data_IF_911752730203
#
_entry.id   IF_911752730203
#
_cell.length_a   1.000
_cell.length_b   1.000
_cell.length_c   1.000
_cell.angle_alpha   90.00
_cell.angle_beta   90.00
_cell.angle_gamma   90.00
#
_symmetry.space_group_name_H-M   'P 1'
#
loop_
_entity.id
_entity.type
_entity.pdbx_description
1 polymer ?
#
# COMPACT_ATOMS: atom_id res chain seq x y z
N UNK A 1 -26.89 19.39 -21.58
CA UNK A 1 -26.56 18.59 -20.12
C UNK A 1 -25.36 19.01 -19.35
N UNK A 2 -26.19 19.07 -18.27
CA UNK A 2 -25.52 19.69 -17.06
C UNK A 2 -24.52 19.12 -16.39
N UNK A 3 -23.22 19.70 -16.79
CA UNK A 3 -21.92 19.53 -16.07
C UNK A 3 -22.29 19.13 -14.43
N UNK A 4 -23.24 19.33 -13.96
CA UNK A 4 -23.08 19.64 -12.15
C UNK A 4 -22.65 18.84 -11.43
N UNK A 5 -22.60 17.05 -11.75
CA UNK A 5 -21.65 16.54 -10.59
C UNK A 5 -20.29 16.02 -11.19
N UNK A 6 -19.69 16.38 -11.75
CA UNK A 6 -17.92 16.34 -12.34
C UNK A 6 -16.82 16.62 -11.62
N UNK A 7 -17.53 18.02 -11.02
CA UNK A 7 -16.77 18.72 -10.31
C UNK A 7 -16.79 19.48 -9.24
N UNK A 8 -15.90 19.57 -8.02
CA UNK A 8 -16.24 20.13 -6.57
C UNK A 8 -15.78 21.69 -6.87
N UNK A 9 -16.02 22.63 -6.20
CA UNK A 9 -16.15 23.91 -6.52
C UNK A 9 -15.92 24.75 -5.29
N UNK A 10 -15.01 25.11 -5.56
CA UNK A 10 -14.63 26.07 -4.29
C UNK A 10 -14.85 27.95 -4.92
N UNK A 11 -14.79 28.46 -3.38
CA UNK A 11 -15.21 29.83 -3.83
C UNK A 11 -13.73 30.57 -2.63
N UNK A 12 -12.78 30.90 -3.25
CA UNK A 12 -11.25 31.77 -2.49
C UNK A 12 -12.13 32.75 -1.69
N UNK A 13 -11.72 32.73 -0.26
CA UNK A 13 -12.45 33.75 0.73
C UNK A 13 -10.79 35.02 0.81
N UNK A 14 -11.19 36.06 1.59
CA UNK A 14 -9.97 37.06 1.63
C UNK A 14 -9.02 36.55 2.19
N UNK A 15 -9.58 36.00 3.38
CA UNK A 15 -8.30 34.96 4.30
C UNK A 15 -7.46 34.30 3.67
N UNK A 16 -7.70 33.60 2.33
CA UNK A 16 -7.16 32.33 1.77
C UNK A 16 -6.29 33.18 0.30
N UNK A 17 -6.97 34.83 0.20
CA UNK A 17 -6.47 35.27 -0.72
C UNK A 17 -4.34 35.08 -1.16
N UNK A 18 -3.58 34.88 -2.05
CA UNK A 18 -2.43 34.91 -2.36
C UNK A 18 -1.75 33.45 -1.73
N UNK A 19 -2.62 32.59 -1.41
CA UNK A 19 -2.12 31.53 -1.34
C UNK A 19 -1.87 30.81 -2.68
N UNK A 20 -0.82 29.60 -2.55
CA UNK A 20 -0.64 29.10 -3.22
C UNK A 20 -1.85 28.26 -3.64
N UNK A 21 -2.06 27.97 -5.59
CA UNK A 21 -3.20 26.67 -5.71
C UNK A 21 -3.44 25.31 -4.54
N UNK A 22 -2.13 24.55 -4.72
CA UNK A 22 -1.70 23.63 -3.94
C UNK A 22 -1.87 23.20 -2.57
N UNK A 23 -1.83 24.51 -2.25
CA UNK A 23 -1.89 24.65 -0.79
C UNK A 23 -2.93 25.02 -0.57
N UNK A 24 -4.12 25.73 -0.91
CA UNK A 24 -5.42 26.44 -0.57
C UNK A 24 -5.95 24.77 -1.07
N UNK A 25 -6.20 24.04 -2.08
CA UNK A 25 -6.80 22.76 -2.10
C UNK A 25 -6.23 21.95 -1.32
N UNK A 26 -5.27 21.63 -1.13
CA UNK A 26 -4.70 21.02 0.29
C UNK A 26 -5.20 20.78 1.35
N UNK A 27 -5.57 21.98 1.74
CA UNK A 27 -6.56 22.57 3.39
C UNK A 27 -8.05 22.18 2.83
N UNK A 28 -8.56 22.36 1.39
CA UNK A 28 -9.65 22.17 1.48
C UNK A 28 -10.11 20.33 1.10
N UNK A 29 -9.13 19.50 0.72
CA UNK A 29 -9.12 18.55 0.01
C UNK A 29 -8.66 17.25 1.03
N UNK A 30 -7.91 18.07 2.30
CA UNK A 30 -6.84 17.13 3.00
C UNK A 30 -7.51 15.66 2.99
N UNK A 31 -8.90 15.21 3.25
CA UNK A 31 -9.10 14.20 3.71
C UNK A 31 -9.25 13.20 2.22
N UNK A 32 -9.18 13.84 0.81
CA UNK A 32 -9.14 12.93 -0.39
C UNK A 32 -8.15 12.83 -0.85
N UNK A 33 -6.95 13.79 -1.18
CA UNK A 33 -6.21 13.96 -1.60
C UNK A 33 -4.54 14.40 -0.72
N UNK A 34 -3.75 14.04 -1.01
CA UNK A 34 -2.30 14.49 -0.80
C UNK A 34 -1.88 15.46 -2.04
N UNK A 35 -1.64 16.21 -1.19
CA UNK A 35 -0.71 17.57 -1.88
C UNK A 35 0.23 17.08 -3.32
N UNK A 36 0.98 16.30 -3.30
CA UNK A 36 1.49 15.93 -4.85
C UNK A 36 0.22 14.97 -5.33
N UNK A 37 -0.75 14.90 -5.49
CA UNK A 37 -1.87 14.31 -6.42
C UNK A 37 -2.76 15.44 -6.48
N UNK A 38 -2.79 16.53 -5.95
CA UNK A 38 -3.36 17.85 -6.36
C UNK A 38 -2.46 18.25 -6.94
N UNK A 39 -1.24 18.72 -7.30
CA UNK A 39 -0.32 19.08 -8.08
C UNK A 39 -0.01 18.30 -9.50
N UNK A 40 -0.48 17.43 -9.14
CA UNK A 40 -0.49 16.63 -10.46
C UNK A 40 -1.86 16.96 -11.69
N UNK A 41 -2.66 16.64 -10.64
CA UNK A 41 -4.39 17.50 -11.08
C UNK A 41 -4.35 18.71 -11.68
N UNK A 42 -4.01 19.30 -11.03
CA UNK A 42 -3.27 20.80 -11.59
C UNK A 42 -2.46 21.16 -12.79
N UNK A 43 -1.50 20.07 -12.87
CA UNK A 43 -0.83 20.04 -14.12
C UNK A 43 -1.37 19.14 -15.45
N UNK A 44 -2.21 18.26 -15.02
CA UNK A 44 -2.73 17.63 -16.00
C UNK A 44 -4.51 18.09 -16.50
N UNK A 45 -4.83 19.28 -16.20
CA UNK A 45 -5.75 20.02 -16.15
C UNK A 45 -7.09 19.60 -15.62
N UNK A 46 -7.36 19.08 -14.53
CA UNK A 46 -8.49 18.63 -13.88
C UNK A 46 -8.59 19.77 -12.85
N UNK A 47 -7.81 20.60 -12.97
CA UNK A 47 -8.13 21.61 -11.39
C UNK A 47 -8.42 22.99 -12.69
N UNK A 48 -9.46 24.03 -12.69
CA UNK A 48 -9.67 24.98 -13.34
C UNK A 48 -9.51 26.14 -12.05
N UNK A 49 -9.20 27.34 -12.65
CA UNK A 49 -9.24 28.52 -11.84
C UNK A 49 -10.29 29.72 -12.82
N UNK A 50 -11.35 29.98 -12.37
CA UNK A 50 -11.92 31.06 -13.55
C UNK A 50 -12.03 29.84 -14.97
N UNK A 51 -12.22 28.98 -15.00
CA UNK A 51 -12.31 28.38 -16.05
C UNK A 51 -11.02 28.13 -16.75
N UNK A 52 -9.92 28.44 -16.27
CA UNK A 52 -8.97 28.04 -16.77
C UNK A 52 -7.33 27.28 -16.18
N UNK A 53 -7.05 26.32 -17.37
CA UNK A 53 -5.26 25.79 -16.54
C UNK A 53 -4.64 26.47 -16.15
N UNK A 54 -3.96 26.76 -14.65
CA UNK A 54 -2.86 26.96 -14.50
C UNK A 54 -1.68 26.40 -14.25
N UNK A 55 -0.76 26.87 -13.05
CA UNK A 55 -0.11 26.00 -12.71
C UNK A 55 0.20 25.85 -11.14
N UNK A 56 0.47 24.51 -10.31
CA UNK A 56 0.49 24.79 -8.84
C UNK A 56 0.53 25.73 -7.96
N UNK A 57 1.58 26.63 -8.25
CA UNK A 57 1.94 27.69 -8.06
C UNK A 57 1.06 29.00 -7.56
N UNK A 58 -0.06 29.48 -8.90
CA UNK A 58 -1.20 30.23 -9.39
C UNK A 58 -1.21 30.64 -7.61
N UNK A 59 -0.92 32.09 -7.40
CA UNK A 59 -1.47 32.51 -6.00
C UNK A 59 -2.63 33.11 -6.15
N UNK A 60 -4.20 32.04 -5.45
CA UNK A 60 -5.79 32.27 -5.79
C UNK A 60 -5.82 33.64 -5.29
N UNK A 61 -6.58 34.53 -5.70
CA UNK A 61 -7.15 35.93 -5.64
C UNK A 61 -8.94 35.55 -4.53
N UNK A 62 -8.98 36.40 -3.91
CA UNK A 62 -10.43 36.47 -3.15
C UNK A 62 -11.12 36.59 -4.10
N UNK A 63 -12.61 35.76 -4.19
CA UNK A 63 -13.58 35.62 -4.97
C UNK A 63 -13.59 35.07 -6.45
N UNK A 64 -12.32 34.08 -6.18
CA UNK A 64 -11.99 33.44 -7.47
C UNK A 64 -12.39 32.14 -7.16
N UNK A 65 -13.16 31.80 -8.61
CA UNK A 65 -13.84 29.73 -8.08
C UNK A 65 -13.15 28.88 -9.28
N UNK A 66 -12.66 28.25 -8.29
CA UNK A 66 -12.06 26.82 -8.00
C UNK A 66 -12.84 25.92 -9.19
N UNK A 67 -12.59 25.13 -9.78
CA UNK A 67 -13.15 23.90 -10.05
C UNK A 67 -11.94 22.38 -10.17
N UNK A 68 -12.74 21.51 -9.12
CA UNK A 68 -11.69 20.29 -9.46
C UNK A 68 -12.46 18.99 -10.10
N UNK A 69 -11.51 18.87 -10.68
CA UNK A 69 -12.31 17.37 -11.61
C UNK A 69 -12.48 16.19 -10.29
N UNK A 70 -13.59 15.50 -10.28
CA UNK A 70 -13.56 14.35 -9.22
C UNK A 70 -13.63 13.31 -9.80
N UNK A 71 -12.20 12.90 -9.44
CA UNK A 71 -11.35 11.71 -9.98
C UNK A 71 -12.62 10.69 -9.88
N UNK A 72 -13.22 9.94 -11.42
CA UNK A 72 -13.71 8.69 -11.11
C UNK A 72 -12.79 7.81 -10.67
N UNK A 73 -13.25 7.51 -9.26
CA UNK A 73 -12.45 6.09 -9.01
C UNK A 73 -12.28 5.01 -9.80
N UNK A 74 -11.58 4.44 -10.43
CA UNK A 74 -11.52 3.90 -11.48
C UNK A 74 -12.14 2.46 -11.22
N UNK A 75 -13.03 1.87 -11.57
CA UNK A 75 -14.05 0.62 -11.14
C UNK A 75 -12.96 -0.47 -11.23
N UNK A 76 -12.10 -1.09 -10.53
CA UNK A 76 -11.41 -2.15 -10.11
C UNK A 76 -12.37 -2.81 -10.81
N UNK A 77 -11.73 -3.58 -11.72
CA UNK A 77 -12.98 -4.63 -12.54
C UNK A 77 -12.42 -5.99 -11.71
N UNK A 78 -12.40 -6.18 -10.29
CA UNK A 78 -12.08 -7.66 -9.62
C UNK A 78 -13.33 -7.80 -8.62
N UNK A 79 -13.77 -9.31 -8.87
CA UNK A 79 -14.98 -9.72 -8.29
C UNK A 79 -14.76 -9.32 -6.53
N UNK A 80 -15.70 -9.04 -6.12
CA UNK A 80 -16.12 -8.97 -4.64
C UNK A 80 -16.51 -10.47 -4.20
N UNK A 81 -15.93 -11.32 -3.65
CA UNK A 81 -16.14 -12.39 -3.05
C UNK A 81 -16.35 -12.59 -1.55
N UNK A 82 -17.65 -13.15 -0.95
CA UNK A 82 -17.89 -13.57 0.23
C UNK A 82 -16.87 -14.77 1.09
N UNK A 83 -15.78 -14.07 0.89
CA UNK A 83 -14.72 -15.10 1.47
C UNK A 83 -14.13 -14.72 3.08
N UNK A 84 -14.43 -15.70 4.01
CA UNK A 84 -14.58 -15.30 5.32
C UNK A 84 -12.94 -14.38 5.97
N UNK A 85 -12.77 -13.53 6.10
CA UNK A 85 -11.31 -13.13 6.66
C UNK A 85 -12.07 -12.80 8.25
N UNK A 86 -10.96 -12.54 8.80
CA UNK A 86 -11.13 -12.08 10.18
C UNK A 86 -9.85 -10.96 10.35
N UNK A 87 -11.15 -9.90 10.86
CA UNK A 87 -10.87 -8.61 10.78
C UNK A 87 -10.27 -7.87 12.11
N UNK A 88 -9.06 -7.61 12.56
CA UNK A 88 -8.03 -7.23 13.82
C UNK A 88 -8.92 -6.01 14.11
N UNK A 89 -8.82 -5.13 13.73
CA UNK A 89 -8.92 -3.48 13.82
C UNK A 89 -9.32 -3.34 12.49
N UNK A 90 -10.52 -2.45 12.51
CA UNK A 90 -10.94 -1.57 11.31
C UNK A 90 -11.40 0.09 11.83
N UNK A 91 -10.97 0.93 11.50
CA UNK A 91 -11.41 2.76 11.43
C UNK A 91 -11.41 3.67 9.90
N UNK A 92 -11.94 4.41 9.73
CA UNK A 92 -12.26 5.25 8.74
C UNK A 92 -10.77 4.83 7.73
N UNK A 93 -9.37 5.13 7.93
CA UNK A 93 -8.17 4.86 7.35
C UNK A 93 -8.01 3.95 6.79
N UNK A 94 -8.28 2.94 7.99
CA UNK A 94 -7.53 1.67 7.55
C UNK A 94 -7.82 0.39 8.23
N UNK A 95 -7.82 -0.85 7.55
CA UNK A 95 -8.26 -2.14 8.02
C UNK A 95 -7.22 -3.15 8.27
N UNK A 96 -7.02 -3.95 9.13
CA UNK A 96 -5.82 -4.88 9.40
C UNK A 96 -6.82 -6.08 9.60
N UNK A 97 -6.21 -6.94 9.05
CA UNK A 97 -6.78 -8.65 8.82
C UNK A 97 -5.60 -9.62 9.43
N UNK A 98 -6.17 -10.93 9.89
CA UNK A 98 -5.29 -11.84 9.95
C UNK A 98 -5.34 -12.50 8.66
N UNK A 99 -4.85 -12.47 7.85
CA UNK A 99 -4.56 -13.50 6.52
C UNK A 99 -4.43 -15.01 6.21
N UNK A 100 -5.53 -15.62 6.40
CA UNK A 100 -5.11 -17.33 6.79
C UNK A 100 -3.86 -17.73 6.11
N UNK A 101 -2.86 -18.62 5.98
CA UNK A 101 -2.40 -19.09 5.19
C UNK A 101 -3.14 -19.96 4.00
N UNK A 102 -2.63 -20.41 2.53
CA UNK A 102 -3.53 -20.82 1.53
C UNK A 102 -3.98 -19.69 0.79
N UNK A 103 -3.71 -18.44 1.37
CA UNK A 103 -4.60 -17.52 0.31
C UNK A 103 -3.24 -16.54 -0.23
N UNK A 104 -3.70 -15.96 -1.56
CA UNK A 104 -3.12 -15.20 -2.38
C UNK A 104 -3.25 -13.78 -1.89
N UNK A 105 -2.47 -12.87 -1.87
CA UNK A 105 -3.06 -11.43 -1.36
C UNK A 105 -3.64 -10.48 -2.45
N UNK A 106 -3.18 -10.93 -4.09
CA UNK A 106 -3.71 -10.19 -4.87
C UNK A 106 -3.63 -10.80 -6.30
N UNK A 107 -5.06 -10.31 -7.08
CA UNK A 107 -4.91 -11.39 -8.48
C UNK A 107 -3.17 -11.24 -9.14
N UNK A 108 -2.62 -12.56 -9.53
CA UNK A 108 -1.63 -12.92 -10.78
C UNK A 108 -2.12 -14.11 -10.96
N UNK A 109 -0.59 -14.21 -11.77
CA UNK A 109 -0.69 -15.62 -12.64
C UNK A 109 -1.18 -16.49 -11.90
N UNK A 110 -2.01 -17.39 -12.43
CA UNK A 110 -2.70 -18.56 -12.14
C UNK A 110 -3.11 -18.51 -10.87
N UNK A 111 -3.52 -17.48 -10.17
CA UNK A 111 -4.78 -17.03 -9.32
C UNK A 111 -5.13 -15.47 -9.42
N UNK A 112 -6.46 -15.78 -10.31
CA UNK A 112 -6.99 -14.48 -10.70
C UNK A 112 -8.01 -14.24 -9.89
N UNK A 113 -8.58 -15.04 -9.13
CA UNK A 113 -10.12 -14.97 -7.87
C UNK A 113 -9.37 -15.58 -6.47
N UNK A 114 -10.45 -15.43 -5.80
CA UNK A 114 -9.95 -15.98 -4.40
C UNK A 114 -8.90 -15.47 -3.41
N UNK A 115 -9.04 -13.95 -3.53
CA UNK A 115 -7.30 -13.47 -3.38
C UNK A 115 -7.78 -12.58 -2.05
N UNK A 116 -7.25 -12.19 -1.02
CA UNK A 116 -7.04 -11.32 -0.03
C UNK A 116 -7.94 -10.27 -0.60
N UNK A 117 -7.93 -9.56 -1.62
CA UNK A 117 -8.33 -7.94 -2.89
C UNK A 117 -9.67 -8.58 -3.25
N UNK A 118 -10.01 -9.70 -3.87
CA UNK A 118 -11.77 -10.20 -3.47
C UNK A 118 -12.50 -10.11 -2.37
N UNK A 119 -11.52 -10.59 -0.75
CA UNK A 119 -12.43 -10.76 -0.22
C UNK A 119 -12.44 -9.43 0.77
N UNK A 120 -11.97 -8.47 0.80
CA UNK A 120 -11.89 -7.20 0.75
C UNK A 120 -12.98 -6.70 0.32
N UNK A 121 -12.91 -6.57 -1.34
CA UNK A 121 -13.85 -5.97 -1.96
C UNK A 121 -15.32 -6.09 -1.34
N UNK A 122 -15.83 -7.27 -0.76
CA UNK A 122 -16.76 -7.84 -0.30
C UNK A 122 -16.92 -6.98 0.91
N UNK A 123 -16.29 -7.57 1.99
CA UNK A 123 -16.54 -7.35 3.31
C UNK A 123 -15.76 -5.43 3.78
N UNK A 124 -15.57 -4.58 3.01
CA UNK A 124 -15.17 -3.32 2.89
C UNK A 124 -15.48 -2.39 1.61
N UNK A 125 -16.73 -1.32 2.45
CA UNK A 125 -16.90 -0.30 1.19
C UNK A 125 -16.09 0.02 0.66
N UNK A 126 -15.19 1.03 1.24
CA UNK A 126 -14.10 1.88 0.36
C UNK A 126 -12.49 1.02 0.71
N UNK A 127 -11.99 1.33 -0.06
CA UNK A 127 -10.19 1.24 -0.11
C UNK A 127 -9.46 1.81 -1.24
N UNK A 128 -8.39 2.30 -0.36
CA UNK A 128 -7.41 3.27 -1.76
C UNK A 128 -7.22 2.63 -3.04
N UNK A 129 -7.66 3.28 -3.86
CA UNK A 129 -7.34 3.57 -5.21
C UNK A 129 -6.05 3.65 -5.70
N UNK A 130 -4.77 4.24 -4.84
CA UNK A 130 -3.67 4.66 -4.94
C UNK A 130 -2.66 3.58 -4.93
N UNK A 131 -2.01 3.84 -6.47
CA UNK A 131 -0.87 2.52 -6.96
C UNK A 131 -1.60 2.08 -8.15
N UNK A 132 -1.73 0.46 -7.85
CA UNK A 132 -2.18 -0.28 -8.63
C UNK A 132 -3.27 -0.89 -8.82
N UNK A 133 -3.94 -0.49 -10.19
CA UNK A 133 -5.90 -1.07 -10.02
C UNK A 133 -6.18 -2.15 -9.48
N UNK A 134 -4.94 -3.69 -9.36
CA UNK A 134 -5.62 -4.95 -9.04
C UNK A 134 -5.22 -5.25 -7.87
N UNK A 135 -4.87 -4.31 -7.20
CA UNK A 135 -4.19 -4.02 -5.78
C UNK A 135 -4.82 -2.76 -4.96
N UNK A 136 -6.07 -2.58 -4.96
CA UNK A 136 -6.55 -1.86 -3.98
C UNK A 136 -6.15 -1.65 -2.65
N UNK A 137 -5.83 -0.76 -2.05
CA UNK A 137 -5.41 -0.78 -0.41
C UNK A 137 -4.25 -1.02 -0.53
N UNK A 138 -3.73 -2.31 -1.15
CA UNK A 138 -2.64 -3.15 -0.84
C UNK A 138 -1.19 -2.35 -0.68
N UNK A 139 -0.41 -2.06 0.77
CA UNK A 139 1.15 -1.36 1.11
C UNK A 139 2.12 -2.59 1.10
N UNK A 140 1.63 -3.60 1.07
CA UNK A 140 2.44 -4.56 1.61
C UNK A 140 1.62 -6.00 1.16
N UNK A 141 2.70 -6.91 1.37
CA UNK A 141 2.25 -8.42 0.95
C UNK A 141 2.82 -9.56 1.65
N UNK A 142 1.90 -10.73 2.15
CA UNK A 142 2.90 -12.06 2.62
C UNK A 142 2.55 -12.84 1.55
N UNK A 143 3.44 -13.77 1.47
CA UNK A 143 3.13 -15.24 0.61
C UNK A 143 2.40 -16.01 0.29
N UNK A 144 2.07 -16.77 -0.34
CA UNK A 144 0.48 -17.68 0.08
C UNK A 144 0.16 -18.03 1.57
N UNK A 145 1.20 -19.55 1.46
CA UNK A 145 1.17 -19.93 2.79
C UNK A 145 1.42 -19.73 3.51
N UNK A 146 1.99 -18.12 3.33
CA UNK A 146 1.91 -17.22 5.08
C UNK A 146 0.97 -16.76 5.35
N UNK A 147 0.78 -17.14 6.78
CA UNK A 147 -0.48 -16.54 7.63
C UNK A 147 0.10 -14.75 8.57
N UNK A 148 -1.21 -14.27 8.64
CA UNK A 148 -0.53 -13.09 9.92
C UNK A 148 -1.14 -11.90 9.69
N UNK A 149 -0.51 -10.53 10.15
CA UNK A 149 -0.91 -9.69 10.35
C UNK A 149 -1.16 -8.89 9.19
N UNK A 150 -1.84 -8.28 7.77
CA UNK A 150 -1.65 -7.23 7.14
C UNK A 150 -2.42 -5.93 7.39
N UNK A 151 -2.02 -4.95 7.00
CA UNK A 151 -2.51 -3.07 7.20
C UNK A 151 -3.04 -3.01 5.63
N UNK A 152 -3.85 -2.59 5.92
CA UNK A 152 -4.81 -2.57 4.37
C UNK A 152 -5.41 -0.87 4.20
N UNK A 153 -4.74 -0.23 3.52
CA UNK A 153 -5.19 1.28 3.31
C UNK A 153 -6.88 1.62 2.55
N UNK A 154 -7.30 2.32 3.62
CA UNK A 154 -9.33 2.57 3.07
C UNK A 154 -9.29 3.67 2.77
N UNK A 155 -8.14 5.04 2.62
CA UNK A 155 -8.40 5.93 1.84
C UNK A 155 -6.89 6.07 1.27
N UNK A 156 -6.84 6.64 0.06
CA UNK A 156 -5.84 7.29 -0.41
C UNK A 156 -4.23 7.93 0.21
N UNK A 157 -4.84 8.64 1.44
CA UNK A 157 -3.87 9.41 2.65
C UNK A 157 -3.16 8.10 3.40
N UNK A 158 -4.20 7.33 3.68
CA UNK A 158 -3.19 6.22 4.76
C UNK A 158 -2.49 5.44 3.67
N UNK A 159 -2.62 5.07 2.30
CA UNK A 159 -2.13 4.27 1.83
C UNK A 159 -0.62 5.41 1.42
N UNK A 160 -0.60 6.49 0.90
CA UNK A 160 0.43 7.28 1.08
C UNK A 160 1.39 7.00 1.94
N UNK A 161 0.69 7.25 3.27
CA UNK A 161 1.52 7.11 4.54
C UNK A 161 2.13 6.09 5.08
N UNK A 162 1.31 5.18 4.47
CA UNK A 162 1.61 3.66 5.09
C UNK A 162 2.70 2.84 3.88
N UNK A 163 2.21 3.57 2.75
CA UNK A 163 3.44 2.83 1.42
C UNK A 163 4.72 3.62 2.05
N UNK A 164 4.82 4.73 2.68
CA UNK A 164 6.17 5.40 3.03
C UNK A 164 6.71 4.98 3.96
N UNK A 165 6.13 4.45 5.09
CA UNK A 165 6.64 3.79 6.21
C UNK A 165 7.40 2.36 6.01
N UNK A 166 6.63 1.29 4.98
CA UNK A 166 7.21 -0.09 4.26
C UNK A 166 8.09 0.25 3.67
N UNK A 167 8.71 1.78 2.47
CA UNK A 167 9.63 1.99 1.96
C UNK A 167 10.88 2.83 2.72
N UNK A 168 10.54 3.01 3.66
CA UNK A 168 11.63 3.91 4.83
C UNK A 168 11.45 2.75 5.44
N UNK A 169 11.65 1.42 5.58
CA UNK A 169 11.91 0.38 6.80
C UNK A 169 10.97 0.77 8.22
N UNK A 170 10.75 1.88 8.60
CA UNK A 170 9.96 2.36 9.79
C UNK A 170 9.30 1.22 10.61
N UNK A 171 8.20 0.65 10.08
CA UNK A 171 7.63 -0.25 10.42
C UNK A 171 8.17 -1.80 10.94
N UNK A 172 8.29 -2.18 11.69
CA UNK A 172 9.00 -3.19 12.72
C UNK A 172 7.98 -4.07 12.44
N UNK A 173 8.19 -5.56 11.46
CA UNK A 173 7.82 -6.53 11.01
C UNK A 173 8.32 -7.94 11.71
N UNK A 174 7.51 -7.93 12.66
CA UNK A 174 7.59 -9.34 13.17
C UNK A 174 7.09 -10.73 12.63
N UNK A 175 8.13 -11.98 12.85
CA UNK A 175 7.59 -13.09 12.07
C UNK A 175 8.39 -14.07 13.29
N UNK A 176 7.23 -15.38 12.84
CA UNK A 176 7.61 -16.58 13.81
C UNK A 176 7.83 -17.56 12.60
N UNK A 177 8.58 -18.37 12.79
CA UNK A 177 9.16 -19.51 11.87
C UNK A 177 9.67 -20.98 12.21
N UNK A 178 9.32 -21.70 11.83
CA UNK A 178 9.97 -23.52 12.51
C UNK A 178 10.85 -23.43 11.65
N UNK A 179 12.25 -23.44 11.46
CA UNK A 179 13.38 -23.63 10.73
C UNK A 179 13.67 -25.61 11.07
N UNK A 180 13.91 -26.18 9.84
CA UNK A 180 14.51 -27.45 9.71
C UNK A 180 15.98 -27.16 10.45
N UNK A 181 16.41 -28.31 11.12
CA UNK A 181 17.41 -28.56 11.83
C UNK A 181 17.91 -27.80 13.02
N UNK A 182 18.72 -27.67 13.95
CA UNK A 182 18.81 -26.81 15.06
C UNK A 182 19.78 -25.79 14.76
N UNK A 183 19.96 -24.80 15.22
CA UNK A 183 20.25 -24.02 14.86
C UNK A 183 21.29 -23.38 16.48
N UNK A 184 22.55 -23.52 16.63
CA UNK A 184 23.12 -23.68 17.54
C UNK A 184 23.43 -22.25 18.54
N UNK A 185 23.38 -21.28 17.57
CA UNK A 185 23.61 -19.60 18.30
C UNK A 185 22.01 -19.42 18.13
N UNK A 186 22.14 -18.42 19.36
CA UNK A 186 20.69 -18.15 19.96
C UNK A 186 20.23 -16.65 18.92
N UNK A 187 20.84 -15.87 18.52
CA UNK A 187 20.38 -14.53 17.82
C UNK A 187 21.45 -14.59 16.71
N UNK A 188 21.09 -14.02 15.90
CA UNK A 188 22.34 -13.69 14.58
C UNK A 188 21.84 -12.93 13.69
N UNK A 189 22.58 -12.32 12.62
CA UNK A 189 21.96 -11.86 11.06
C UNK A 189 22.29 -12.68 9.67
N UNK A 190 21.91 -12.89 8.90
CA UNK A 190 22.16 -13.14 7.36
C UNK A 190 22.12 -12.11 6.86
N UNK A 191 22.78 -11.80 6.32
CA UNK A 191 23.24 -10.74 5.02
C UNK A 191 23.37 -11.54 3.56
N UNK A 192 22.45 -12.02 3.01
CA UNK A 192 22.91 -12.51 1.87
C UNK A 192 21.65 -12.41 0.55
N UNK A 193 22.08 -11.57 -0.69
CA UNK A 193 21.35 -11.28 -1.49
C UNK A 193 20.68 -12.09 -1.82
N UNK A 194 19.78 -11.66 -2.60
CA UNK A 194 18.70 -13.04 -3.07
C UNK A 194 17.93 -12.76 -4.72
N UNK A 195 17.63 -13.75 -5.05
CA UNK A 195 17.39 -13.13 -6.01
C UNK A 195 16.72 -14.50 -6.77
N UNK A 196 15.96 -14.33 -8.62
CA UNK A 196 15.45 -15.54 -9.10
C UNK A 196 16.32 -16.40 -9.45
N UNK A 197 16.32 -18.05 -9.21
CA UNK A 197 17.02 -18.55 -10.19
C UNK A 197 16.75 -18.81 -11.37
N UNK A 198 18.03 -19.06 -12.30
CA UNK A 198 18.19 -18.75 -13.55
C UNK A 198 17.22 -19.85 -14.71
N UNK A 199 17.52 -21.33 -14.18
CA UNK A 199 16.96 -22.37 -14.41
C UNK A 199 14.71 -22.46 -14.18
N UNK A 200 14.92 -22.26 -13.29
CA UNK A 200 13.57 -21.46 -12.48
C UNK A 200 12.65 -20.30 -11.81
N UNK A 201 12.33 -19.93 -12.54
CA UNK A 201 12.66 -18.42 -12.06
C UNK A 201 11.31 -17.84 -11.02
N UNK A 202 10.25 -19.01 -10.95
CA UNK A 202 9.39 -19.15 -9.48
C UNK A 202 10.33 -19.37 -8.27
N UNK A 203 11.38 -20.05 -8.15
CA UNK A 203 12.47 -20.06 -7.03
C UNK A 203 13.31 -18.91 -6.64
N UNK A 204 13.09 -18.90 -5.77
CA UNK A 204 14.07 -17.37 -5.11
C UNK A 204 15.13 -18.08 -4.22
N UNK A 205 16.49 -18.00 -5.03
CA UNK A 205 17.61 -18.34 -4.11
C UNK A 205 18.78 -17.21 -3.79
N UNK A 206 19.48 -17.89 -3.05
CA UNK A 206 21.00 -17.13 -2.42
C UNK A 206 21.60 -16.71 -3.93
N UNK A 207 21.66 -15.30 -3.98
CA UNK A 207 22.48 -14.89 -5.16
C UNK A 207 23.26 -13.43 -5.37
N UNK A 208 24.92 -14.15 -5.27
CA UNK A 208 25.85 -13.14 -4.64
C UNK A 208 25.97 -12.15 -6.05
N UNK A 209 26.05 -12.83 -7.72
CA UNK A 209 26.01 -11.42 -8.70
C UNK A 209 24.60 -11.17 -8.98
N UNK A 210 23.96 -10.04 -9.11
CA UNK A 210 22.74 -9.77 -9.91
C UNK A 210 21.72 -10.22 -8.36
N UNK A 211 21.93 -10.60 -7.41
CA UNK A 211 20.77 -10.38 -6.29
C UNK A 211 20.67 -9.21 -5.83
N UNK A 212 19.66 -9.35 -5.12
CA UNK A 212 19.05 -7.72 -3.92
C UNK A 212 19.05 -8.21 -3.06
N UNK A 213 20.36 -7.14 -1.99
CA UNK A 213 20.58 -6.81 -0.85
C UNK A 213 19.24 -7.45 0.49
N UNK A 214 19.33 -8.77 0.97
CA UNK A 214 18.58 -8.99 2.24
C UNK A 214 19.28 -8.76 3.39
N UNK A 215 18.67 -8.20 4.30
CA UNK A 215 19.23 -8.53 5.72
C UNK A 215 17.95 -9.37 6.46
N UNK A 216 18.39 -10.30 7.22
CA UNK A 216 17.27 -10.98 8.46
C UNK A 216 17.84 -11.01 9.79
N UNK A 217 17.54 -10.62 10.36
CA UNK A 217 17.91 -11.29 12.03
C UNK A 217 16.63 -11.60 12.54
N UNK A 218 17.72 -12.75 13.14
CA UNK A 218 16.79 -14.03 14.07
C UNK A 218 17.33 -13.91 15.36
N UNK A 219 16.37 -14.45 16.16
CA UNK A 219 16.64 -15.14 17.44
C UNK A 219 15.90 -15.99 17.78
N UNK A 220 16.50 -17.09 18.23
CA UNK A 220 15.96 -18.52 18.93
C UNK A 220 14.97 -18.64 19.80
N UNK A 221 13.46 -18.70 19.55
CA UNK A 221 12.29 -18.96 20.82
C UNK A 221 12.42 -20.45 21.00
N UNK A 222 12.25 -21.43 20.03
CA UNK A 222 12.88 -23.15 21.21
C UNK A 222 13.09 -23.54 19.97
N UNK A 223 14.09 -24.73 20.92
CA UNK A 223 15.02 -25.64 19.54
C UNK A 223 13.95 -27.27 20.15
N UNK A 224 13.84 -27.76 18.90
CA UNK A 224 13.05 -29.34 19.48
C UNK A 224 14.25 -29.95 18.54
N UNK A 225 14.17 -31.32 18.48
CA UNK A 225 14.98 -32.09 18.12
C UNK A 225 15.30 -32.37 16.42
N UNK A 226 14.39 -31.69 15.69
CA UNK A 226 14.79 -31.82 14.29
C UNK A 226 14.36 -30.13 13.72
N UNK A 227 13.82 -29.67 14.84
CA UNK A 227 13.80 -27.45 13.90
C UNK A 227 14.02 -27.08 15.19
N UNK A 228 13.74 -25.47 14.81
CA UNK A 228 13.94 -24.37 15.92
C UNK A 228 12.98 -23.21 15.17
N UNK A 229 12.45 -23.15 16.44
CA UNK A 229 10.95 -22.38 16.46
C UNK A 229 11.98 -20.40 16.32
N UNK A 230 11.94 -19.84 15.72
CA UNK A 230 12.80 -18.64 15.57
C UNK A 230 11.93 -17.28 15.30
N UNK A 231 11.96 -16.31 15.87
CA UNK A 231 11.40 -15.01 15.60
C UNK A 231 12.37 -14.63 14.80
N UNK A 232 12.01 -13.67 14.00
CA UNK A 232 12.56 -12.73 12.54
C UNK A 232 12.40 -11.47 12.17
N UNK A 233 12.96 -10.63 12.47
CA UNK A 233 13.37 -9.60 12.17
C UNK A 233 13.88 -9.14 10.45
N UNK A 234 12.73 -9.05 9.55
CA UNK A 234 13.71 -8.69 8.36
C UNK A 234 13.85 -7.26 8.13
N UNK A 235 15.06 -6.61 8.24
CA UNK A 235 15.15 -5.19 7.56
C UNK A 235 14.63 -4.72 6.69
N UNK A 236 14.93 -5.72 5.45
CA UNK A 236 14.60 -5.42 3.80
C UNK A 236 13.35 -6.64 3.86
N UNK A 237 12.76 -6.39 2.38
CA UNK A 237 11.24 -7.27 2.34
C UNK A 237 11.39 -7.72 1.00
N UNK A 238 12.12 -8.65 0.13
CA UNK A 238 12.61 -9.52 -0.92
C UNK A 238 11.31 -10.52 -0.82
N UNK A 239 11.26 -11.00 -1.98
CA UNK A 239 10.49 -12.00 -2.30
C UNK A 239 11.10 -13.25 -1.78
N UNK A 240 10.04 -14.21 -0.63
CA UNK A 240 10.35 -15.06 -0.04
C UNK A 240 11.50 -14.94 0.65
N UNK A 241 12.32 -13.74 1.09
CA UNK A 241 13.34 -13.97 2.11
C UNK A 241 13.45 -14.79 3.26
N UNK A 242 12.09 -14.71 4.15
CA UNK A 242 12.53 -15.66 5.46
C UNK A 242 12.39 -17.10 4.55
N UNK A 243 11.84 -17.62 3.73
CA UNK A 243 12.16 -19.02 3.17
C UNK A 243 13.37 -18.99 2.46
#
# INVERSE_FOLDING_TARGET
>A
MTTRGRFDEFIVDEAESQLRLDVFLAAKLSDRHSRAQLQKMIRSGGVLVEGKTVTPHYAVKAGESISVEKLERPRVDLPAEAIPIEILHEDEALIVVNKPAGMVVHPAHGNPNHTLVNALLFHVRNLSHEGDKVRPGIVHRLDKDTSGVMVVAKTDIAHSKLAKQFKDHSIERVYHAIVRGVIQHDEGVIEEPVGRAFLNRKKVIVKPSGGKDAVTYFKVKQRFSRGTLVEIRPQTGRTHQIR
#
